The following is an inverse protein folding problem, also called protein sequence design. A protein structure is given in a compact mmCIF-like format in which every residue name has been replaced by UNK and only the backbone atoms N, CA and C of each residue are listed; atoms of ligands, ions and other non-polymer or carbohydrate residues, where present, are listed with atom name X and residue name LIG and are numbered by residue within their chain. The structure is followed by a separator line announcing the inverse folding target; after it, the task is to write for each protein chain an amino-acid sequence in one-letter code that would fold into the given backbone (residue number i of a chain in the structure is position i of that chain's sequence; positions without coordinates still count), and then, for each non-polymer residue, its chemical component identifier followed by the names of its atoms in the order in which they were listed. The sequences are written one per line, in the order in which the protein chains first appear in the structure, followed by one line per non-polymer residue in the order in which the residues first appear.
data_IF_595188791979
#
_entry.id   IF_595188791979
#
_cell.length_a   1.000
_cell.length_b   1.000
_cell.length_c   1.000
_cell.angle_alpha   90.00
_cell.angle_beta   90.00
_cell.angle_gamma   90.00
#
_symmetry.space_group_name_H-M   'P 1'
#
loop_
_entity.id
_entity.type
_entity.pdbx_description
1 polymer ?
#
# COMPACT_ATOMS: atom_id res chain seq x y z
N UNK A 1 8.16 -15.45 -20.74
CA UNK A 1 7.87 -13.83 -22.26
C UNK A 1 7.35 -13.06 -21.36
N UNK A 2 7.74 -11.79 -21.36
CA UNK A 2 7.28 -10.55 -20.66
C UNK A 2 6.67 -9.50 -21.34
N UNK A 3 5.66 -9.62 -20.89
CA UNK A 3 4.91 -8.26 -21.74
C UNK A 3 4.33 -7.58 -20.32
N UNK A 4 5.68 -6.24 -20.38
CA UNK A 4 5.45 -5.09 -19.76
C UNK A 4 4.20 -4.43 -20.54
N UNK A 5 3.02 -4.00 -19.96
CA UNK A 5 2.43 -2.62 -20.67
C UNK A 5 3.01 -1.36 -19.75
N UNK A 6 3.95 -0.98 -21.23
CA UNK A 6 4.81 0.23 -21.24
C UNK A 6 3.62 0.80 -21.44
N UNK A 7 3.05 1.40 -20.90
CA UNK A 7 2.87 3.37 -21.72
C UNK A 7 3.36 3.47 -22.28
N UNK A 8 3.34 3.32 -23.72
CA UNK A 8 4.21 4.08 -25.12
C UNK A 8 3.26 5.39 -25.16
N UNK A 9 4.22 6.49 -25.40
CA UNK A 9 4.29 7.60 -25.40
C UNK A 9 3.82 7.46 -26.80
N UNK A 10 2.45 7.99 -27.41
CA UNK A 10 2.62 8.14 -29.01
C UNK A 10 2.66 9.47 -29.49
N UNK A 11 3.86 10.24 -29.78
CA UNK A 11 3.49 11.56 -30.83
C UNK A 11 2.97 11.21 -31.68
N UNK A 12 2.00 11.97 -31.62
CA UNK A 12 1.14 12.01 -32.71
C UNK A 12 0.61 13.47 -33.28
N UNK A 13 0.71 14.07 -33.99
CA UNK A 13 0.49 15.46 -34.59
C UNK A 13 -0.80 16.15 -34.28
N UNK A 14 -0.79 17.25 -33.94
CA UNK A 14 -2.11 18.25 -34.12
C UNK A 14 -3.16 17.95 -34.64
N UNK A 15 -4.72 17.89 -34.21
CA UNK A 15 -5.64 18.17 -35.14
C UNK A 15 -6.41 18.90 -34.22
N UNK A 16 -6.98 20.18 -34.58
CA UNK A 16 -7.85 20.79 -33.97
C UNK A 16 -8.77 20.39 -34.03
N UNK A 17 -9.73 19.73 -33.12
CA UNK A 17 -10.85 19.01 -33.15
C UNK A 17 -10.92 19.23 -31.30
N UNK A 18 -11.66 19.55 -30.17
CA UNK A 18 -11.88 19.89 -28.72
C UNK A 18 -12.28 17.92 -28.18
N UNK A 19 -11.54 17.27 -28.54
CA UNK A 19 -11.53 16.10 -27.44
C UNK A 19 -11.03 16.24 -26.46
N UNK A 20 -11.98 16.10 -24.99
CA UNK A 20 -11.85 15.89 -24.18
C UNK A 20 -10.96 14.35 -24.03
N UNK A 21 -9.56 14.22 -23.90
CA UNK A 21 -8.68 13.53 -23.66
C UNK A 21 -9.54 12.48 -21.96
N UNK A 22 -9.66 12.23 -22.04
CA UNK A 22 -10.39 11.01 -20.65
C UNK A 22 -8.85 11.54 -19.84
N UNK A 23 -8.81 11.90 -18.78
CA UNK A 23 -7.32 11.21 -17.96
C UNK A 23 -7.71 10.17 -17.40
N UNK A 24 -7.16 9.10 -18.04
CA UNK A 24 -7.24 7.87 -17.89
C UNK A 24 -5.59 7.60 -16.81
N UNK A 25 -6.43 8.02 -14.90
CA UNK A 25 -5.52 7.79 -14.35
C UNK A 25 -4.48 6.65 -14.37
N UNK A 26 -3.50 6.82 -14.68
CA UNK A 26 -2.34 5.74 -14.79
C UNK A 26 -2.27 5.11 -13.24
N UNK A 27 -2.89 3.97 -12.92
CA UNK A 27 -2.01 3.46 -11.80
C UNK A 27 -0.74 3.32 -11.86
N UNK A 28 0.49 3.96 -10.84
CA UNK A 28 1.69 3.39 -11.06
C UNK A 28 1.93 1.72 -11.30
N UNK A 29 3.25 1.76 -11.93
CA UNK A 29 3.61 0.31 -11.22
C UNK A 29 4.25 0.37 -10.12
N UNK A 30 4.11 -1.73 -9.45
CA UNK A 30 5.38 -1.67 -8.14
C UNK A 30 6.94 -0.84 -8.00
N UNK A 31 6.67 -0.65 -6.97
CA UNK A 31 8.16 -0.03 -6.89
C UNK A 31 8.84 -1.12 -7.51
N UNK A 32 10.13 -0.32 -7.66
CA UNK A 32 11.51 -1.62 -8.21
C UNK A 32 12.01 -2.25 -7.45
N UNK A 33 12.02 -1.67 -6.23
CA UNK A 33 13.04 -2.54 -4.69
C UNK A 33 11.80 -2.16 -3.69
N UNK A 34 11.08 -3.08 -3.65
CA UNK A 34 10.02 -3.56 -2.73
C UNK A 34 10.21 -3.91 -1.53
N UNK A 35 11.73 -4.38 -1.26
CA UNK A 35 12.03 -4.89 -0.10
C UNK A 35 12.91 -3.73 0.16
N UNK A 36 13.09 -2.34 -0.31
CA UNK A 36 13.56 -1.30 0.76
C UNK A 36 12.86 -0.33 0.64
N UNK A 37 12.74 0.18 1.65
CA UNK A 37 11.26 1.60 1.98
C UNK A 37 11.78 2.34 1.81
N UNK A 38 13.17 2.78 1.65
CA UNK A 38 13.60 4.05 1.58
C UNK A 38 13.50 4.24 -0.47
N UNK A 39 13.97 3.15 -0.60
CA UNK A 39 14.20 3.30 -2.20
C UNK A 39 12.93 3.24 -3.02
N UNK A 40 11.35 3.09 -2.44
CA UNK A 40 10.17 2.74 -2.46
C UNK A 40 9.96 4.57 -2.60
N UNK A 41 9.99 5.16 -1.22
CA UNK A 41 9.44 6.75 -0.51
C UNK A 41 10.54 7.34 -2.01
N UNK A 42 11.86 7.56 -1.76
CA UNK A 42 12.36 7.47 -3.30
C UNK A 42 12.05 7.80 -4.41
N UNK A 43 11.79 7.00 -5.21
CA UNK A 43 10.53 6.32 -6.27
C UNK A 43 9.65 6.91 -6.52
N UNK A 44 8.24 6.86 -4.84
CA UNK A 44 7.09 7.59 -5.33
C UNK A 44 7.13 8.41 -3.55
N UNK A 45 7.66 9.97 -3.73
CA UNK A 45 7.54 10.70 -3.19
C UNK A 45 5.75 11.37 -2.51
N UNK A 46 4.56 11.09 -3.43
CA UNK A 46 3.90 11.24 -3.25
C UNK A 46 3.14 10.16 -2.38
N UNK A 47 3.69 8.71 -1.79
CA UNK A 47 3.25 7.67 -0.98
C UNK A 47 3.96 7.55 0.26
N UNK A 48 5.13 8.42 0.19
CA UNK A 48 5.82 8.99 1.30
C UNK A 48 4.89 10.17 2.29
N UNK A 49 4.42 11.01 1.51
CA UNK A 49 3.91 12.40 2.09
C UNK A 49 2.29 11.77 2.87
N UNK A 50 1.56 10.75 1.83
CA UNK A 50 0.39 9.73 2.71
C UNK A 50 0.54 9.06 3.30
N UNK A 51 2.14 7.79 3.55
CA UNK A 51 2.57 7.38 4.56
C UNK A 51 2.26 8.22 5.94
N UNK A 52 3.11 9.20 6.12
CA UNK A 52 3.58 10.35 6.64
C UNK A 52 1.95 10.57 7.33
N UNK A 53 1.34 11.57 6.42
CA UNK A 53 0.20 12.04 6.97
C UNK A 53 -0.82 11.07 7.56
N UNK A 54 -0.92 9.83 7.64
CA UNK A 54 -1.82 9.20 7.87
C UNK A 54 -1.14 8.53 9.01
N UNK A 55 0.11 8.28 9.34
CA UNK A 55 0.99 7.50 10.48
C UNK A 55 0.63 9.09 11.57
N UNK A 56 0.29 9.71 11.23
CA UNK A 56 0.56 11.08 12.05
C UNK A 56 -0.79 11.34 12.42
N UNK A 57 -2.01 10.88 12.05
CA UNK A 57 -3.49 11.02 12.20
C UNK A 57 -3.60 9.40 12.97
N UNK A 58 -3.06 8.35 12.65
CA UNK A 58 -3.62 7.35 13.62
C UNK A 58 -2.62 6.32 14.62
N UNK A 59 -1.24 7.21 14.46
CA UNK A 59 0.08 6.61 15.05
C UNK A 59 0.28 5.55 15.03
N UNK A 60 0.31 4.47 13.98
CA UNK A 60 0.65 3.39 13.16
C UNK A 60 1.89 3.53 12.61
N UNK A 61 2.95 3.30 12.89
CA UNK A 61 4.52 2.77 12.36
C UNK A 61 4.35 3.20 10.73
N UNK A 62 4.88 3.64 10.15
CA UNK A 62 4.68 3.40 8.41
C UNK A 62 5.22 2.35 8.02
N UNK A 63 6.12 1.83 8.26
CA UNK A 63 6.52 -0.21 8.19
C UNK A 63 5.43 -0.84 8.02
N UNK A 64 4.95 -0.98 9.40
CA UNK A 64 3.40 -1.98 9.88
C UNK A 64 2.67 -1.53 8.56
N UNK A 65 1.92 -0.83 8.16
CA UNK A 65 1.36 -0.19 7.08
C UNK A 65 1.66 -0.79 5.87
N UNK A 66 2.84 -0.31 5.30
CA UNK A 66 3.77 -0.81 4.08
C UNK A 66 3.64 -2.11 3.83
N UNK A 67 3.88 -2.85 5.43
CA UNK A 67 4.23 -4.63 5.54
C UNK A 67 3.23 -5.17 4.78
N UNK A 68 1.97 -4.39 5.73
CA UNK A 68 0.68 -5.51 5.28
C UNK A 68 0.03 -5.18 3.39
N UNK A 69 0.59 -3.85 3.28
CA UNK A 69 -0.51 -3.63 1.58
C UNK A 69 0.91 -4.58 0.61
N UNK A 70 2.24 -4.52 0.91
CA UNK A 70 3.19 -5.49 0.44
C UNK A 70 2.91 -6.53 0.40
N UNK A 71 1.87 -6.92 1.20
CA UNK A 71 1.72 -8.50 1.74
C UNK A 71 0.17 -9.12 0.82
N UNK A 72 -0.53 -7.96 0.83
CA UNK A 72 -1.55 -7.45 0.18
C UNK A 72 -1.85 -7.79 -1.14
N UNK A 73 -0.97 -6.68 -1.64
CA UNK A 73 -1.51 -6.19 -3.67
C UNK A 73 0.46 -6.71 -3.99
N UNK A 74 1.02 -6.68 -2.81
CA UNK A 74 2.65 -6.54 -3.86
C UNK A 74 2.75 -5.35 -4.43
N UNK A 75 2.28 -3.56 -3.38
CA UNK A 75 2.06 -2.97 -4.23
C UNK A 75 1.33 -2.44 -5.58
N UNK A 76 -0.05 -3.21 -5.82
CA UNK A 76 -0.60 -2.82 -6.90
C UNK A 76 -1.69 -2.25 -6.86
N UNK A 77 -1.98 -1.38 -7.44
CA UNK A 77 -3.07 -0.64 -7.47
C UNK A 77 -4.68 -1.11 -7.75
N UNK A 78 -4.72 -1.78 -8.93
CA UNK A 78 -5.40 -2.38 -10.11
C UNK A 78 -5.92 -3.94 -10.19
N UNK A 79 -5.36 -4.08 -8.70
CA UNK A 79 -5.66 -5.96 -8.63
C UNK A 79 -6.86 -6.45 -7.53
N UNK A 80 -7.50 -7.25 -7.99
CA UNK A 80 -8.43 -8.09 -7.28
C UNK A 80 -8.00 -9.31 -7.23
N UNK A 81 -8.99 -10.10 -6.00
CA UNK A 81 -8.84 -11.46 -6.02
C UNK A 81 -8.48 -12.55 -6.78
N UNK A 82 -9.54 -12.45 -8.61
CA UNK A 82 -9.67 -13.22 -9.61
C UNK A 82 -8.31 -13.19 -9.88
N UNK A 83 -7.52 -12.17 -10.16
CA UNK A 83 -6.22 -12.92 -10.90
C UNK A 83 -4.67 -12.65 -9.53
N UNK A 84 -5.14 -13.26 -8.43
CA UNK A 84 -4.17 -12.63 -7.34
C UNK A 84 -3.66 -14.58 -7.08
N UNK A 85 -3.85 -15.18 -7.13
CA UNK A 85 -3.07 -16.43 -7.16
C UNK A 85 -1.14 -16.44 -7.31
N UNK A 86 -0.61 -15.60 -7.60
CA UNK A 86 0.38 -15.97 -8.33
C UNK A 86 1.87 -14.30 -7.67
N UNK A 87 1.32 -13.33 -7.17
CA UNK A 87 2.40 -12.48 -6.29
C UNK A 87 2.17 -11.66 -5.09
N UNK A 88 2.94 -12.29 -4.32
CA UNK A 88 3.35 -12.04 -2.68
C UNK A 88 3.85 -13.04 -1.94
N UNK A 89 5.20 -13.78 -2.30
CA UNK A 89 5.84 -14.73 -1.65
C UNK A 89 4.90 -15.91 -0.86
N UNK A 90 3.99 -15.97 -0.78
CA UNK A 90 3.08 -16.98 -0.19
C UNK A 90 1.86 -17.08 -0.40
N UNK A 91 1.53 -18.04 -1.70
CA UNK A 91 0.15 -17.95 -1.90
C UNK A 91 -0.71 -18.92 -0.63
N UNK A 92 -1.43 -18.28 -0.18
CA UNK A 92 -2.25 -18.34 1.06
C UNK A 92 -4.13 -18.74 0.04
N UNK A 93 -4.26 -20.54 0.18
CA UNK A 93 -5.76 -20.44 -0.74
C UNK A 93 -6.60 -19.79 -0.29
N UNK A 94 -7.18 -18.99 -0.71
CA UNK A 94 -8.62 -18.17 -0.60
C UNK A 94 -9.27 -18.81 -1.47
N UNK A 95 -9.92 -19.76 -1.12
CA UNK A 95 -10.75 -20.61 -2.18
C UNK A 95 -12.19 -19.57 -2.68
N UNK A 96 -11.94 -19.08 -2.32
CA UNK A 96 -13.47 -17.77 -2.92
C UNK A 96 -13.09 -16.82 -3.47
N UNK A 97 -14.29 -16.49 -4.58
CA UNK A 97 -14.05 -15.11 -5.25
C UNK A 97 -14.47 -14.03 -4.39
N UNK A 98 -13.92 -12.91 -4.01
CA UNK A 98 -14.09 -12.29 -3.31
C UNK A 98 -13.89 -11.13 -3.74
N UNK A 99 -14.84 -9.73 -2.95
CA UNK A 99 -14.63 -8.25 -3.69
C UNK A 99 -13.63 -7.64 -3.58
N UNK A 100 -12.54 -7.61 -3.24
CA UNK A 100 -10.86 -7.13 -2.73
C UNK A 100 -10.31 -7.07 -3.37
N UNK A 101 -10.06 -5.86 -3.63
CA UNK A 101 -9.93 -4.89 -4.34
C UNK A 101 -8.90 -3.84 -4.10
N UNK A 102 -7.64 -3.47 -5.22
CA UNK A 102 -6.93 -2.36 -5.08
C UNK A 102 -5.65 -2.54 -4.07
N UNK A 103 -4.94 -1.69 -3.65
CA UNK A 103 -3.74 -1.96 -2.84
C UNK A 103 -3.90 -2.58 -0.66
N UNK A 104 -5.07 -2.06 -0.69
CA UNK A 104 -5.62 -2.41 0.74
C UNK A 104 -5.78 -4.37 0.48
N UNK A 105 -6.36 -4.41 -0.40
CA UNK A 105 -7.18 -5.88 -0.51
C UNK A 105 -8.38 -5.55 0.19
N UNK A 106 -9.16 -4.52 0.12
CA UNK A 106 -10.69 -4.45 1.31
C UNK A 106 -11.74 -4.79 0.20
N UNK A 107 -12.73 -5.77 1.13
CA UNK A 107 -13.88 -5.64 0.33
C UNK A 107 -14.70 -4.81 0.38
N UNK A 108 -15.62 -4.75 -0.69
CA UNK A 108 -16.89 -4.11 -0.81
C UNK A 108 -17.43 -3.26 0.56
N UNK A 109 -17.89 -4.13 1.44
CA UNK A 109 -18.68 -3.71 2.45
C UNK A 109 -17.67 -2.69 3.80
N UNK A 110 -16.70 -3.47 4.34
CA UNK A 110 -15.60 -2.53 4.60
C UNK A 110 -15.02 -1.58 4.27
N UNK A 111 -14.49 -1.47 3.02
CA UNK A 111 -14.61 -0.22 2.39
C UNK A 111 -15.94 1.06 2.24
N UNK A 112 -17.58 0.41 2.41
CA UNK A 112 -18.16 1.40 2.24
C UNK A 112 -18.53 1.60 3.98
N UNK A 113 -17.89 0.89 5.15
CA UNK A 113 -18.05 1.28 6.25
C UNK A 113 -17.05 2.48 6.27
N UNK A 114 -15.82 2.22 6.01
CA UNK A 114 -14.84 3.08 5.50
C UNK A 114 -15.38 4.75 4.81
N UNK A 115 -15.59 4.47 4.10
CA UNK A 115 -16.17 5.83 3.46
C UNK A 115 -17.79 6.58 3.65
N UNK A 116 -17.98 6.15 4.65
CA UNK A 116 -18.72 6.32 5.62
C UNK A 116 -18.40 6.97 6.58
N UNK A 117 -17.16 6.17 7.31
CA UNK A 117 -16.39 7.15 8.54
C UNK A 117 -15.35 8.23 8.20
N UNK A 118 -15.12 8.19 7.03
CA UNK A 118 -14.49 9.54 6.41
C UNK A 118 -15.42 10.74 5.80
N UNK A 119 -16.25 10.32 5.37
CA UNK A 119 -17.40 11.28 4.91
C UNK A 119 -17.17 12.13 3.18
N UNK A 120 -16.49 10.89 3.00
CA UNK A 120 -15.88 11.05 1.67
C UNK A 120 -15.71 9.81 0.77
N UNK A 121 -15.96 10.27 -0.75
CA UNK A 121 -15.42 8.96 -1.52
C UNK A 121 -14.54 9.30 -2.10
N UNK A 122 -13.79 7.55 -1.93
CA UNK A 122 -12.27 7.61 -1.81
C UNK A 122 -12.51 6.21 -2.41
N UNK A 123 -11.08 5.91 -3.12
CA UNK A 123 -10.89 4.89 -4.31
C UNK A 123 -9.62 3.89 -3.72
N UNK A 124 -9.89 2.89 -3.77
CA UNK A 124 -8.95 1.46 -3.08
C UNK A 124 -7.84 1.78 -4.08
N UNK A 125 -8.26 2.07 -5.53
CA UNK A 125 -6.61 1.92 -6.06
C UNK A 125 -5.72 2.87 -6.30
N UNK A 126 -5.98 4.11 -5.32
CA UNK A 126 -5.14 5.06 -5.00
C UNK A 126 -4.58 4.61 -3.38
N UNK A 127 -3.46 4.78 -3.59
CA UNK A 127 -2.24 4.78 -2.60
C UNK A 127 -2.56 5.29 -1.56
N UNK A 128 -2.51 6.34 -1.25
CA UNK A 128 -3.12 7.69 -0.07
C UNK A 128 -4.20 6.81 0.74
N UNK A 129 -5.36 6.59 -0.17
CA UNK A 129 -6.54 6.21 0.30
C UNK A 129 -6.63 4.85 0.62
N UNK A 130 -5.89 3.97 0.74
CA UNK A 130 -5.38 3.05 0.69
C UNK A 130 -5.10 2.35 2.17
N UNK A 131 -3.87 3.15 2.18
CA UNK A 131 -3.12 3.36 3.63
C UNK A 131 -4.01 3.48 4.58
N UNK A 132 -4.37 5.06 4.47
CA UNK A 132 -5.60 5.25 5.42
C UNK A 132 -6.87 4.70 5.58
N UNK A 133 -7.02 3.71 5.04
CA UNK A 133 -7.73 2.90 5.05
C UNK A 133 -7.26 1.54 6.35
N UNK A 134 -6.01 1.19 5.76
CA UNK A 134 -5.25 0.29 6.47
C UNK A 134 -5.08 0.80 7.63
N UNK A 135 -4.42 2.36 8.25
CA UNK A 135 -4.08 2.58 9.26
C UNK A 135 -5.62 2.90 10.19
N UNK A 136 -6.92 3.48 9.68
CA UNK A 136 -7.68 3.22 9.95
C UNK A 136 -8.55 2.04 10.87
N UNK A 137 -8.24 1.00 10.04
CA UNK A 137 -8.70 -0.60 10.32
C UNK A 137 -7.91 -1.10 11.30
N UNK A 138 -6.68 -0.77 11.12
CA UNK A 138 -5.68 -1.23 12.51
C UNK A 138 -5.74 -0.71 14.11
N UNK A 139 -6.50 0.53 13.81
CA UNK A 139 -6.90 1.71 14.97
C UNK A 139 -7.92 1.05 15.52
N UNK A 140 -9.23 0.54 14.68
CA UNK A 140 -10.18 -0.26 15.20
C UNK A 140 -9.77 -1.54 15.54
N UNK A 141 -9.17 -2.07 15.07
CA UNK A 141 -8.57 -3.50 15.69
C UNK A 141 -7.97 -3.22 17.00
N UNK A 142 -6.71 -2.36 17.43
CA UNK A 142 -6.05 -2.25 18.11
C UNK A 142 -6.98 -1.52 19.61
N UNK A 143 -7.93 -0.93 19.49
CA UNK A 143 -9.06 -0.65 19.84
C UNK A 143 -9.26 -1.20 20.74
N UNK A 144 -10.22 -2.68 19.46
CA UNK A 144 -11.59 -3.80 20.56
C UNK A 144 -10.61 -5.05 20.37
N UNK A 145 -9.05 -5.19 20.59
CA UNK A 145 -8.76 -6.41 20.52
C UNK A 145 -7.24 -6.18 21.58
N UNK A 146 -7.18 -4.79 21.95
CA UNK A 146 -6.10 -4.32 22.75
C UNK A 146 -4.92 -4.81 22.15
N UNK A 147 -4.63 -4.58 20.55
CA UNK A 147 -3.48 -4.82 19.92
C UNK A 147 -2.00 -3.69 20.07
N UNK A 148 -1.39 -4.13 19.95
CA UNK A 148 -0.22 -2.99 19.85
C UNK A 148 -0.36 -2.70 18.66
N UNK A 149 0.04 -1.11 18.52
CA UNK A 149 0.14 -0.44 17.03
C UNK A 149 1.72 -1.02 16.25
N UNK A 150 2.33 -1.40 17.06
CA UNK A 150 3.75 -2.34 16.41
C UNK A 150 3.67 -3.85 16.29
N UNK A 151 2.88 -4.60 16.92
CA UNK A 151 2.70 -5.84 16.37
C UNK A 151 1.95 -6.07 15.32
N UNK A 152 3.36 -5.70 14.31
CA UNK A 152 2.34 -6.47 12.72
C UNK A 152 2.18 -7.63 12.09
N UNK A 153 2.52 -8.61 13.54
CA UNK A 153 1.65 -10.17 13.43
C UNK A 153 0.39 -10.19 13.66
N UNK A 154 0.23 -9.70 15.11
CA UNK A 154 -0.83 -9.57 15.24
C UNK A 154 -2.20 -8.84 14.68
N UNK A 155 -1.37 -7.30 14.09
CA UNK A 155 -2.77 -6.57 13.35
C UNK A 155 -2.59 -7.61 11.65
N UNK A 156 -1.41 -8.14 11.29
CA UNK A 156 -1.90 -9.00 9.90
C UNK A 156 -2.97 -9.91 10.31
N UNK A 157 -2.79 -10.60 11.48
CA UNK A 157 -4.07 -11.73 11.74
C UNK A 157 -5.59 -11.19 11.72
N UNK A 158 -5.58 -10.05 12.31
CA UNK A 158 -6.81 -9.13 12.42
C UNK A 158 -7.39 -8.83 11.37
N UNK A 159 -5.89 -8.20 10.44
CA UNK A 159 -6.29 -7.57 9.00
C UNK A 159 -7.12 -9.13 7.93
N UNK A 160 -6.34 -10.17 8.26
CA UNK A 160 -6.86 -10.87 7.01
C UNK A 160 -8.05 -11.63 7.67
N UNK A 161 -8.07 -12.14 9.37
CA UNK A 161 -9.27 -13.15 9.73
C UNK A 161 -10.87 -12.01 9.94
N UNK A 162 -10.48 -10.76 9.60
CA UNK A 162 -11.30 -9.49 10.30
C UNK A 162 -11.60 -9.45 12.07
N UNK A 163 -11.52 -8.58 12.49
CA UNK A 163 -11.41 -8.16 13.89
C UNK A 163 -12.73 -9.66 14.39
N UNK A 164 -13.43 -9.90 14.42
CA UNK A 164 -14.93 -10.85 14.79
C UNK A 164 -13.59 -12.08 14.45
N UNK A 165 -13.23 -12.40 13.83
CA UNK A 165 -12.39 -13.59 13.16
C UNK A 165 -11.13 -13.92 14.28
N UNK A 166 -10.18 -13.02 14.28
CA UNK A 166 -9.26 -12.31 15.05
C UNK A 166 -9.42 -13.25 16.68
N UNK A 167 -10.93 -12.40 17.10
CA UNK A 167 -11.42 -13.19 18.63
C UNK A 167 -11.97 -14.31 18.90
N UNK A 168 -12.34 -14.51 18.08
CA UNK A 168 -12.36 -16.13 17.40
C UNK A 168 -11.30 -17.65 17.63
N UNK A 169 -9.87 -16.73 17.25
CA UNK A 169 -9.09 -17.35 17.03
C UNK A 169 -9.22 -18.32 15.76
N UNK A 170 -9.43 -18.26 14.78
CA UNK A 170 -9.92 -18.31 13.76
C UNK A 170 -8.54 -18.95 12.76
N UNK A 171 -7.27 -18.24 12.87
CA UNK A 171 -6.27 -17.97 12.94
C UNK A 171 -5.42 -19.23 13.19
N UNK A 172 -5.87 -19.94 14.61
CA UNK A 172 -5.04 -20.95 14.88
C UNK A 172 -5.19 -22.55 14.22
N UNK A 173 -6.47 -22.91 13.51
CA UNK A 173 -6.19 -23.85 12.46
C UNK A 173 -5.41 -23.94 11.83
N UNK A 174 -4.99 -22.83 11.02
CA UNK A 174 -4.11 -21.95 9.82
C UNK A 174 -3.13 -21.95 9.94
N UNK A 175 -2.11 -22.68 10.01
CA UNK A 175 -0.74 -22.48 10.19
C UNK A 175 -0.09 -21.58 8.85
N UNK A 176 -0.69 -21.65 7.64
CA UNK A 176 0.07 -20.97 6.47
C UNK A 176 -0.19 -19.73 6.62
N UNK A 177 -1.38 -19.24 7.41
CA UNK A 177 -2.10 -17.82 8.07
C UNK A 177 -0.74 -17.28 8.79
N UNK A 178 -0.34 -17.63 9.80
CA UNK A 178 0.47 -17.78 10.67
C UNK A 178 2.07 -17.39 10.31
N UNK A 179 2.63 -18.11 9.37
CA UNK A 179 3.93 -18.01 8.59
C UNK A 179 3.63 -16.91 7.88
N UNK A 180 2.62 -16.54 7.20
CA UNK A 180 2.48 -15.14 6.95
C UNK A 180 2.48 -13.96 7.63
N UNK A 181 1.90 -13.92 9.05
CA UNK A 181 2.01 -12.55 9.46
C UNK A 181 3.41 -12.81 10.16
N UNK A 182 4.17 -14.20 10.31
CA UNK A 182 5.52 -13.84 10.54
C UNK A 182 6.30 -13.11 9.46
N UNK A 183 6.01 -13.28 8.26
CA UNK A 183 6.87 -12.87 7.57
C UNK A 183 6.54 -11.38 6.78
N UNK A 184 4.99 -10.72 7.61
CA UNK A 184 4.95 -9.45 7.73
C UNK A 184 5.75 -8.60 8.63
N UNK A 185 5.62 -9.40 10.15
CA UNK A 185 6.68 -9.18 10.96
C UNK A 185 7.60 -8.70 10.37
N UNK A 186 8.53 -9.78 9.98
CA UNK A 186 10.14 -9.36 9.55
C UNK A 186 10.07 -8.75 8.49
N UNK A 187 9.06 -8.33 7.84
CA UNK A 187 9.08 -7.13 6.78
C UNK A 187 8.70 -5.58 7.73
N UNK A 188 8.15 -5.68 8.50
CA UNK A 188 7.81 -4.71 9.57
C UNK A 188 9.19 -3.80 9.87
N UNK A 189 9.51 -4.78 10.92
CA UNK A 189 10.85 -4.51 11.52
C UNK A 189 12.12 -4.54 10.48
N UNK A 190 12.25 -5.02 9.03
CA UNK A 190 13.14 -4.13 8.11
C UNK A 190 12.98 -3.13 7.73
N UNK A 191 11.85 -2.51 7.64
CA UNK A 191 11.02 -1.41 7.07
C UNK A 191 11.90 -0.30 8.17
N UNK A 192 10.91 -0.76 9.39
CA UNK A 192 10.87 0.25 10.86
C UNK A 192 12.90 0.85 10.69
N UNK A 193 13.46 -0.59 10.70
CA UNK A 193 14.90 0.14 10.42
C UNK A 193 15.56 1.09 9.47
N UNK A 194 15.35 0.66 8.05
CA UNK A 194 15.48 1.74 7.11
C UNK A 194 14.80 2.50 6.75
N UNK A 195 13.48 2.68 7.30
CA UNK A 195 12.37 3.90 7.25
C UNK A 195 13.19 5.08 8.12
N UNK A 196 13.82 4.68 9.37
CA UNK A 196 14.43 5.80 10.26
C UNK A 196 15.68 6.07 9.93
N UNK A 197 16.56 5.50 8.93
CA UNK A 197 17.28 5.98 8.50
C UNK A 197 17.52 6.74 7.43
N UNK A 198 16.08 6.75 6.79
CA UNK A 198 16.20 7.77 5.44
C UNK A 198 15.23 8.74 5.72
N UNK A 199 14.16 9.00 6.74
CA UNK A 199 13.20 9.37 6.96
C UNK A 199 13.58 11.14 7.47
N UNK A 200 14.39 11.31 7.86
CA UNK A 200 15.00 13.00 8.15
C UNK A 200 15.59 13.42 6.87
N UNK A 201 16.02 12.67 5.96
CA UNK A 201 16.36 13.25 4.15
C UNK A 201 15.05 13.50 3.41
N UNK A 202 14.54 12.29 3.62
CA UNK A 202 12.92 12.36 3.15
C UNK A 202 11.82 13.68 3.44
N UNK A 203 11.72 14.13 4.24
CA UNK A 203 11.57 15.00 4.73
C UNK A 203 12.00 16.46 4.83
N UNK A 204 13.22 16.48 4.52
CA UNK A 204 13.95 17.62 4.43
C UNK A 204 14.33 18.11 3.25
N UNK A 205 14.06 17.42 2.04
CA UNK A 205 14.15 17.35 0.67
C UNK A 205 12.74 18.63 0.19
N UNK A 206 12.94 19.82 0.33
CA UNK A 206 12.25 21.04 -0.54
C UNK A 206 12.30 20.53 -1.91
N UNK A 207 11.11 21.26 -2.29
CA UNK A 207 10.82 21.30 -3.43
C UNK A 207 11.65 21.58 -4.43
N UNK A 208 12.37 23.29 -4.12
CA UNK A 208 13.18 23.39 -4.83
C UNK A 208 14.50 22.62 -4.60
N UNK A 209 15.31 22.11 -4.12
CA UNK A 209 16.32 21.23 -3.98
C UNK A 209 16.10 20.06 -4.81
N UNK A 210 14.60 19.59 -5.20
CA UNK A 210 14.10 18.21 -5.96
C UNK A 210 14.61 19.11 -7.19
N UNK A 211 14.20 20.30 -7.68
CA UNK A 211 14.20 20.97 -9.04
C UNK A 211 15.33 21.24 -9.50
N UNK A 212 16.26 21.65 -8.29
CA UNK A 212 18.07 21.80 -8.73
C UNK A 212 18.45 20.80 -8.78
N UNK A 213 18.60 19.73 -7.92
CA UNK A 213 18.81 18.10 -8.49
C UNK A 213 18.38 17.32 -9.56
N UNK A 214 17.19 17.39 -10.34
CA UNK A 214 16.65 17.28 -11.31
C UNK A 214 17.34 17.81 -12.62
N UNK A 215 17.58 19.19 -12.21
CA UNK A 215 18.15 19.94 -13.56
C UNK A 215 19.66 19.55 -13.66
N UNK A 216 20.36 19.85 -12.42
CA UNK A 216 21.80 19.06 -12.64
C UNK A 216 22.00 17.91 -13.06
N UNK A 217 21.36 16.52 -12.97
CA UNK A 217 21.27 15.77 -13.24
C UNK A 217 21.13 16.10 -14.72
N UNK A 218 20.59 16.79 -15.38
CA UNK A 218 20.39 16.72 -16.98
C UNK A 218 21.79 17.44 -17.32
N UNK A 219 22.17 18.61 -16.89
CA UNK A 219 23.47 19.04 -17.33
C UNK A 219 24.96 18.87 -17.00
N UNK A 220 25.06 17.76 -15.86
CA UNK A 220 26.25 16.76 -15.62
C UNK A 220 26.25 15.44 -16.92
N UNK A 221 25.01 15.27 -17.18
CA UNK A 221 24.80 13.39 -18.04
C UNK A 221 25.07 13.58 -19.32
#
# INVERSE_FOLDING_TARGET
MRKAFACRRWLSLLILGGASFPIQGCTPPPPRYPENICAIFNERRAWYRAAEESAQKWEIPVSVTMSIIYQESGFRGQVGTRRNRLFGVIPIPTSHITSAYGYAQAENGVWDEYQKAQGEWLRRHRFRDSFDFVDWYITGASKRLSLEKTDAYNQYLAYHEGISGYRRKLYENKPEIKKVAEIVQARADQYEIQYHACAPQLRNRSFVRWIFEAVLAHLVG
#
